data_IF_655930752479
#
_entry.id   IF_655930752479
#
_cell.length_a   1.000
_cell.length_b   1.000
_cell.length_c   1.000
_cell.angle_alpha   90.00
_cell.angle_beta   90.00
_cell.angle_gamma   90.00
#
_symmetry.space_group_name_H-M   'P 1'
#
loop_
_entity.id
_entity.type
_entity.pdbx_description
1 polymer ?
#
# COMPACT_ATOMS: atom_id res chain seq x y z
N UNK A 1 -27.35 13.82 -5.98
CA UNK A 1 -26.16 13.12 -6.83
C UNK A 1 -26.73 13.17 -8.48
N UNK A 2 -25.70 12.56 -10.10
CA UNK A 2 -26.67 12.65 -11.23
C UNK A 2 -26.49 11.16 -11.21
N UNK A 3 -27.76 10.72 -11.89
CA UNK A 3 -27.71 9.45 -12.67
C UNK A 3 -27.06 9.00 -13.66
N UNK A 4 -26.31 8.41 -13.26
CA UNK A 4 -25.09 7.80 -14.26
C UNK A 4 -25.49 6.34 -15.06
N UNK A 5 -26.62 7.20 -16.10
CA UNK A 5 -27.08 5.90 -17.41
C UNK A 5 -25.88 5.23 -18.20
N UNK A 6 -25.47 4.03 -17.42
CA UNK A 6 -24.85 3.01 -18.74
C UNK A 6 -25.00 2.84 -19.82
N UNK A 7 -24.76 2.27 -20.59
CA UNK A 7 -25.05 1.64 -21.66
C UNK A 7 -25.07 -0.03 -21.65
N UNK A 8 -25.81 -0.64 -22.40
CA UNK A 8 -25.30 -2.16 -22.17
C UNK A 8 -24.41 -2.86 -22.19
N UNK A 9 -23.47 -2.32 -23.29
CA UNK A 9 -21.92 -2.61 -22.99
C UNK A 9 -21.60 -2.34 -21.74
N UNK A 10 -21.25 -1.13 -21.24
CA UNK A 10 -20.77 -1.05 -19.96
C UNK A 10 -21.35 -1.43 -18.87
N UNK A 11 -22.73 -1.93 -19.06
CA UNK A 11 -23.13 -2.49 -17.56
C UNK A 11 -22.45 -3.99 -17.50
N UNK A 12 -22.42 -4.87 -19.24
CA UNK A 12 -21.54 -5.76 -19.38
C UNK A 12 -20.44 -5.84 -18.59
N UNK A 13 -19.72 -4.78 -19.07
CA UNK A 13 -17.84 -4.52 -19.04
C UNK A 13 -18.34 -4.91 -16.85
N UNK A 14 -19.17 -3.52 -16.49
CA UNK A 14 -19.30 -3.35 -14.82
C UNK A 14 -19.36 -4.49 -13.98
N UNK A 15 -20.29 -5.47 -14.74
CA UNK A 15 -20.42 -6.85 -14.04
C UNK A 15 -18.85 -7.77 -14.08
N UNK A 16 -18.33 -8.14 -15.21
CA UNK A 16 -17.22 -8.68 -15.22
C UNK A 16 -16.10 -8.01 -14.88
N UNK A 17 -15.77 -6.93 -14.03
CA UNK A 17 -15.32 -6.04 -13.60
C UNK A 17 -15.36 -6.64 -11.81
N UNK A 18 -16.56 -6.50 -11.31
CA UNK A 18 -17.32 -6.62 -10.42
C UNK A 18 -17.11 -8.20 -9.34
N UNK A 19 -17.30 -9.38 -10.68
CA UNK A 19 -17.67 -10.79 -10.70
C UNK A 19 -15.91 -11.04 -10.41
N UNK A 20 -14.97 -10.40 -10.68
CA UNK A 20 -13.30 -10.77 -10.87
C UNK A 20 -13.32 -10.98 -12.22
N UNK A 21 -14.31 -12.26 -12.87
CA UNK A 21 -14.51 -12.76 -14.31
C UNK A 21 -13.71 -11.94 -16.11
N UNK A 22 -12.89 -10.75 -15.50
CA UNK A 22 -12.08 -10.48 -16.89
C UNK A 22 -11.24 -11.43 -16.70
N UNK A 23 -10.81 -11.74 -18.00
CA UNK A 23 -9.63 -12.38 -18.58
C UNK A 23 -7.93 -12.48 -17.74
N UNK A 24 -7.65 -11.96 -17.05
CA UNK A 24 -7.03 -11.49 -16.44
C UNK A 24 -5.83 -12.63 -15.57
N UNK A 25 -7.33 -13.79 -14.77
CA UNK A 25 -6.66 -14.67 -13.79
C UNK A 25 -6.35 -15.98 -14.70
N UNK A 26 -6.25 -15.98 -15.98
CA UNK A 26 -5.33 -17.40 -16.72
C UNK A 26 -4.25 -17.09 -17.55
N UNK A 27 -3.52 -15.99 -16.95
CA UNK A 27 -2.21 -15.38 -17.40
C UNK A 27 -1.59 -15.36 -16.64
N UNK A 28 -0.98 -15.66 -14.92
CA UNK A 28 -0.24 -15.59 -14.13
C UNK A 28 0.42 -17.07 -13.83
N UNK A 29 1.37 -17.28 -14.16
CA UNK A 29 1.98 -18.33 -14.19
C UNK A 29 3.07 -18.01 -12.60
N UNK A 30 2.53 -18.50 -11.31
CA UNK A 30 2.84 -18.83 -10.14
C UNK A 30 4.64 -18.74 -9.93
N UNK A 31 5.08 -19.82 -10.81
CA UNK A 31 6.46 -20.24 -10.96
C UNK A 31 7.59 -19.22 -10.66
N UNK A 32 7.45 -17.67 -11.44
CA UNK A 32 8.46 -17.03 -11.72
C UNK A 32 9.13 -16.37 -10.50
N UNK A 33 8.34 -16.08 -9.57
CA UNK A 33 8.88 -15.77 -8.16
C UNK A 33 9.07 -16.62 -6.98
N UNK A 34 10.13 -17.33 -7.68
CA UNK A 34 10.90 -18.51 -6.62
C UNK A 34 11.81 -18.18 -5.72
N UNK A 35 12.99 -17.41 -6.10
CA UNK A 35 14.43 -17.53 -5.70
C UNK A 35 14.86 -16.51 -5.28
N UNK A 36 14.69 -15.03 -5.40
CA UNK A 36 16.01 -14.18 -5.05
C UNK A 36 15.57 -13.44 -3.81
N UNK A 37 15.76 -13.93 -2.26
CA UNK A 37 16.10 -13.29 -1.65
C UNK A 37 18.05 -13.34 -1.16
N UNK A 38 18.76 -12.62 -1.69
CA UNK A 38 20.28 -12.82 -1.12
C UNK A 38 20.42 -12.78 -0.10
N UNK A 39 21.62 -13.58 0.06
CA UNK A 39 22.15 -14.15 1.48
C UNK A 39 22.73 -13.01 2.63
N UNK A 40 21.84 -12.83 4.02
CA UNK A 40 23.35 -11.87 4.81
C UNK A 40 24.38 -12.51 5.10
N UNK A 41 25.32 -11.53 5.29
CA UNK A 41 26.73 -11.58 5.60
C UNK A 41 27.13 -12.05 6.96
N UNK A 42 28.02 -12.81 7.14
CA UNK A 42 27.83 -13.64 8.38
C UNK A 42 29.36 -13.28 9.57
N UNK A 43 28.69 -13.54 10.58
CA UNK A 43 29.80 -13.13 11.56
C UNK A 43 29.11 -12.64 13.18
N UNK A 44 29.51 -12.73 14.29
CA UNK A 44 29.86 -13.80 14.66
C UNK A 44 30.15 -14.67 15.84
N UNK A 45 30.65 -15.45 17.28
CA UNK A 45 29.97 -16.00 18.26
C UNK A 45 30.96 -15.45 19.44
N UNK A 46 30.74 -15.38 20.89
CA UNK A 46 29.75 -16.01 21.73
C UNK A 46 29.84 -15.18 22.72
N UNK A 47 28.86 -15.19 24.29
CA UNK A 47 28.96 -16.72 25.19
C UNK A 47 27.43 -16.34 25.79
N UNK A 48 26.84 -17.53 26.74
CA UNK A 48 26.50 -17.52 28.15
C UNK A 48 25.04 -16.98 28.36
N UNK A 49 24.35 -17.27 29.35
CA UNK A 49 23.00 -17.37 29.67
C UNK A 49 22.39 -17.55 31.27
N UNK A 50 21.88 -16.89 31.92
CA UNK A 50 20.91 -17.00 33.30
C UNK A 50 19.47 -16.82 32.76
N UNK A 51 18.65 -18.05 32.55
CA UNK A 51 17.93 -18.52 33.57
C UNK A 51 16.43 -17.71 33.96
N UNK A 52 14.95 -17.99 33.96
CA UNK A 52 13.65 -17.65 33.61
C UNK A 52 13.38 -16.86 34.76
N UNK A 53 12.33 -15.60 34.58
CA UNK A 53 11.61 -15.33 35.71
C UNK A 53 9.82 -15.69 35.34
N UNK A 54 9.10 -15.70 36.56
CA UNK A 54 7.98 -16.44 36.43
C UNK A 54 6.63 -15.22 35.68
N UNK A 55 5.89 -15.64 35.00
CA UNK A 55 4.62 -14.76 34.11
C UNK A 55 3.85 -14.02 35.31
N UNK A 56 3.76 -12.96 34.69
CA UNK A 56 2.80 -12.11 35.50
C UNK A 56 1.93 -11.82 35.23
N UNK A 57 0.49 -12.41 36.05
CA UNK A 57 -0.34 -12.55 35.55
C UNK A 57 -1.41 -11.26 35.32
N UNK A 58 -2.30 -11.70 33.76
CA UNK A 58 -3.49 -11.11 33.87
C UNK A 58 -4.72 -9.94 34.01
N UNK A 59 -4.85 -9.45 32.77
CA UNK A 59 -5.80 -8.22 33.15
C UNK A 59 -5.82 -6.95 31.92
N UNK A 60 -5.47 -7.48 30.94
CA UNK A 60 -6.00 -6.24 29.95
C UNK A 60 -7.11 -5.73 29.91
N UNK A 61 -7.58 -4.56 30.26
CA UNK A 61 -9.02 -4.06 30.23
C UNK A 61 -9.15 -3.31 28.23
N UNK A 62 -9.02 -4.04 27.35
CA UNK A 62 -9.07 -3.33 26.34
C UNK A 62 -9.79 -0.99 26.30
N UNK A 63 -8.98 -0.68 26.01
CA UNK A 63 -9.18 0.66 26.21
C UNK A 63 -10.39 1.13 24.44
N UNK A 64 -11.40 1.58 24.93
CA UNK A 64 -12.53 2.17 24.31
C UNK A 64 -10.86 3.38 23.23
N UNK A 65 -10.99 2.74 21.97
CA UNK A 65 -10.45 3.96 21.34
C UNK A 65 -11.01 5.75 21.08
N UNK A 66 -10.50 6.58 21.64
CA UNK A 66 -11.40 7.85 21.18
C UNK A 66 -11.56 7.87 20.19
N UNK A 67 -12.47 8.51 19.20
CA UNK A 67 -12.64 8.76 18.12
C UNK A 67 -11.73 9.24 17.24
N UNK A 68 -11.35 8.95 16.45
CA UNK A 68 -10.07 9.84 15.39
C UNK A 68 -10.50 11.22 14.95
N UNK A 69 -9.67 12.06 15.46
CA UNK A 69 -9.56 13.27 15.52
C UNK A 69 -10.33 13.78 13.39
N UNK A 70 -11.21 14.56 13.34
CA UNK A 70 -12.22 14.94 12.22
C UNK A 70 -10.37 14.92 11.14
N UNK A 71 -10.46 14.20 10.41
CA UNK A 71 -9.70 14.50 9.12
C UNK A 71 -9.90 15.50 8.11
N UNK A 72 -10.02 16.60 8.10
CA UNK A 72 -9.42 17.36 7.28
C UNK A 72 -8.86 17.24 6.09
N UNK A 73 -9.94 16.79 4.85
CA UNK A 73 -9.78 15.77 4.08
C UNK A 73 -8.61 17.01 2.76
N UNK A 74 -8.08 16.61 2.35
CA UNK A 74 -7.09 17.38 1.16
C UNK A 74 -7.73 18.22 0.13
N UNK A 75 -7.39 19.61 0.34
CA UNK A 75 -8.36 20.51 -0.31
C UNK A 75 -7.55 20.21 -1.96
N UNK A 76 -8.49 19.94 -2.77
CA UNK A 76 -8.84 19.50 -4.15
C UNK A 76 -8.74 20.81 -4.93
N UNK A 77 -9.50 22.07 -4.42
CA UNK A 77 -8.97 23.04 -5.01
C UNK A 77 -8.09 24.16 -4.54
N UNK A 78 -7.25 23.66 -4.06
CA UNK A 78 -6.09 24.60 -3.57
C UNK A 78 -4.71 24.53 -4.32
N UNK A 79 -4.51 25.32 -5.20
CA UNK A 79 -3.72 25.13 -6.04
C UNK A 79 -2.11 24.45 -5.38
N UNK A 80 -1.65 23.30 -6.46
CA UNK A 80 -0.47 23.12 -6.17
C UNK A 80 0.55 23.66 -7.78
N UNK A 81 2.20 24.14 -6.75
CA UNK A 81 3.22 23.78 -8.34
C UNK A 81 3.11 22.95 -9.09
N UNK A 82 3.29 22.87 -10.28
CA UNK A 82 3.21 22.03 -11.32
C UNK A 82 4.49 21.66 -11.13
N UNK A 83 5.28 19.93 -11.37
CA UNK A 83 6.57 19.28 -11.78
C UNK A 83 6.86 19.57 -12.77
N UNK A 84 6.63 19.94 -14.00
CA UNK A 84 7.12 20.33 -15.00
C UNK A 84 7.21 22.23 -15.20
N UNK A 85 6.60 22.93 -14.80
CA UNK A 85 7.13 24.13 -14.66
C UNK A 85 6.41 25.12 -13.12
N UNK A 86 7.22 25.10 -11.87
CA UNK A 86 7.18 25.19 -10.98
C UNK A 86 6.86 26.95 -10.70
N UNK A 87 6.79 27.60 -11.44
CA UNK A 87 6.06 29.29 -11.65
C UNK A 87 4.63 29.07 -11.97
N UNK A 88 4.30 27.37 -12.00
CA UNK A 88 2.71 27.67 -12.72
C UNK A 88 2.35 26.89 -11.31
N UNK A 89 0.76 27.02 -10.92
CA UNK A 89 -0.03 26.18 -10.46
C UNK A 89 -1.27 25.52 -11.43
N UNK A 90 -1.47 24.48 -10.91
CA UNK A 90 -3.00 23.53 -11.67
C UNK A 90 -3.28 22.88 -9.59
N UNK A 91 -4.86 23.01 -9.86
CA UNK A 91 -5.89 22.66 -8.94
C UNK A 91 -5.02 21.06 -8.80
N UNK A 92 -5.30 20.03 -7.77
CA UNK A 92 -5.55 18.76 -7.79
C UNK A 92 -6.56 18.36 -8.31
N UNK A 93 -7.54 19.00 -8.67
CA UNK A 93 -8.59 18.20 -9.35
C UNK A 93 -8.42 18.50 -10.81
N UNK A 94 -8.00 19.21 -11.32
CA UNK A 94 -7.30 19.28 -12.70
C UNK A 94 -6.44 18.04 -12.86
N UNK A 95 -5.46 18.13 -12.03
CA UNK A 95 -4.25 16.75 -12.25
C UNK A 95 -5.03 15.54 -12.03
N UNK A 96 -6.19 15.06 -10.99
CA UNK A 96 -7.23 14.17 -10.97
C UNK A 96 -7.87 13.95 -12.21
N UNK A 97 -8.36 15.09 -13.13
CA UNK A 97 -9.10 15.02 -14.40
C UNK A 97 -8.15 15.29 -15.39
N UNK A 98 -6.64 15.07 -15.38
CA UNK A 98 -5.79 14.79 -16.24
C UNK A 98 -5.49 13.43 -16.25
N UNK A 99 -5.39 11.98 -15.91
CA UNK A 99 -5.44 11.18 -15.05
C UNK A 99 -5.95 10.16 -16.27
N UNK A 100 -4.39 9.32 -16.83
CA UNK A 100 -4.76 8.12 -18.05
C UNK A 100 -4.14 7.03 -17.08
N UNK A 101 -5.12 6.15 -16.81
CA UNK A 101 -4.25 4.52 -16.54
C UNK A 101 -3.20 3.97 -17.63
N UNK A 102 -3.28 4.25 -18.62
CA UNK A 102 -2.56 3.85 -19.79
C UNK A 102 -1.13 4.37 -19.60
N UNK A 103 -1.07 5.74 -18.87
CA UNK A 103 0.27 6.11 -18.89
C UNK A 103 1.06 5.58 -17.52
N UNK A 104 0.23 5.04 -16.59
CA UNK A 104 0.90 3.95 -15.22
C UNK A 104 0.55 2.47 -15.53
N UNK A 105 0.70 1.95 -16.89
CA UNK A 105 0.67 1.09 -17.00
C UNK A 105 -0.65 -0.13 -16.92
N UNK A 106 -1.11 0.44 -16.28
CA UNK A 106 -2.65 0.09 -16.04
C UNK A 106 -3.59 -0.06 -17.03
N UNK A 107 -4.07 -0.98 -16.92
CA UNK A 107 -5.28 -1.25 -17.86
C UNK A 107 -5.66 -0.24 -18.07
N UNK A 108 -7.03 0.01 -19.45
CA UNK A 108 -7.76 1.30 -19.50
C UNK A 108 -8.97 0.60 -18.90
N UNK A 109 -9.34 2.02 -18.09
CA UNK A 109 -10.84 1.98 -17.27
C UNK A 109 -11.34 3.39 -17.89
N UNK A 110 -12.84 3.29 -18.73
CA UNK A 110 -13.35 4.46 -18.84
C UNK A 110 -13.55 5.28 -17.50
N UNK A 111 -14.23 6.29 -17.40
CA UNK A 111 -14.54 6.93 -15.75
C UNK A 111 -15.99 6.75 -15.19
N UNK A 112 -16.71 6.61 -16.23
CA UNK A 112 -18.33 6.18 -15.99
C UNK A 112 -17.85 4.55 -15.16
N UNK A 113 -17.72 4.01 -16.10
CA UNK A 113 -17.80 2.10 -15.45
C UNK A 113 -16.63 2.06 -14.02
N UNK A 114 -15.49 2.75 -13.80
CA UNK A 114 -14.24 3.34 -12.61
C UNK A 114 -15.13 3.90 -11.19
N UNK A 115 -16.33 4.73 -11.68
CA UNK A 115 -17.11 5.70 -10.58
C UNK A 115 -18.20 4.12 -9.84
N UNK A 116 -18.94 3.74 -10.89
CA UNK A 116 -19.66 2.90 -10.98
C UNK A 116 -19.50 1.53 -10.30
N UNK A 117 -18.15 1.25 -10.39
CA UNK A 117 -16.82 0.20 -9.96
C UNK A 117 -17.21 0.31 -8.09
N UNK A 118 -16.37 1.57 -7.83
CA UNK A 118 -16.22 1.77 -6.20
C UNK A 118 -17.39 1.86 -5.63
N UNK A 119 -18.78 2.76 -6.72
CA UNK A 119 -19.67 2.28 -5.44
C UNK A 119 -20.43 1.05 -5.43
N UNK A 120 -20.43 0.18 -6.52
CA UNK A 120 -20.64 -1.44 -6.16
C UNK A 120 -20.33 -2.60 -5.72
N UNK A 121 -18.97 -2.04 -5.31
CA UNK A 121 -17.90 -3.26 -4.82
C UNK A 121 -18.01 -2.69 -3.36
N UNK A 122 -17.70 -1.52 -2.91
CA UNK A 122 -17.76 -1.02 -1.70
C UNK A 122 -19.21 -1.18 -1.07
N UNK A 123 -20.10 -1.09 -1.97
CA UNK A 123 -21.75 -1.93 -1.03
C UNK A 123 -21.58 -3.21 -1.01
N UNK A 124 -20.91 -3.88 -1.94
CA UNK A 124 -20.92 -5.48 -1.49
C UNK A 124 -19.96 -5.60 -0.34
N UNK A 125 -18.70 -5.22 -0.16
CA UNK A 125 -17.77 -4.89 1.49
C UNK A 125 -17.10 -6.35 0.58
N UNK A 126 -16.91 -6.97 -0.53
CA UNK A 126 -15.64 -7.73 -0.65
C UNK A 126 -14.06 -7.10 -0.62
N UNK A 127 -13.87 -5.88 -1.15
CA UNK A 127 -12.93 -5.34 -0.94
C UNK A 127 -13.29 -3.93 -0.01
N UNK A 128 -12.73 -4.30 1.06
CA UNK A 128 -13.08 -3.22 1.99
C UNK A 128 -12.20 -1.86 2.10
N UNK A 129 -10.80 -2.14 1.42
CA UNK A 129 -10.11 -1.28 1.15
C UNK A 129 -10.75 -0.10 0.01
N UNK A 130 -11.80 -0.21 -0.42
CA UNK A 130 -12.46 0.82 -1.44
C UNK A 130 -13.32 1.40 -0.79
N UNK A 131 -13.93 1.54 0.45
CA UNK A 131 -14.75 1.99 1.53
C UNK A 131 -14.82 3.24 1.66
N UNK A 132 -13.25 3.72 1.98
CA UNK A 132 -12.96 5.48 1.97
C UNK A 132 -13.01 6.33 0.66
N UNK A 133 -13.43 5.35 -0.47
CA UNK A 133 -13.19 6.29 -1.75
C UNK A 133 -14.68 6.16 -1.82
N UNK A 134 -16.08 5.57 -1.82
CA UNK A 134 -17.14 5.69 -1.80
C UNK A 134 -18.01 6.67 -1.71
N UNK A 135 -17.40 7.74 -0.88
CA UNK A 135 -18.21 9.20 -1.01
C UNK A 135 -17.18 10.21 -1.81
N UNK A 136 -16.51 9.97 -1.90
CA UNK A 136 -15.43 10.66 -2.77
C UNK A 136 -15.42 11.26 -4.09
N UNK A 137 -15.20 12.18 -4.77
CA UNK A 137 -15.00 12.97 -5.71
C UNK A 137 -14.96 11.35 -7.04
N UNK A 138 -15.99 11.77 -8.71
CA UNK A 138 -15.71 10.89 -9.69
C UNK A 138 -14.46 10.73 -10.35
N UNK A 139 -13.80 11.80 -9.82
CA UNK A 139 -11.92 11.83 -9.97
C UNK A 139 -11.39 10.79 -9.36
N UNK A 140 -11.27 10.88 -8.09
CA UNK A 140 -10.59 9.92 -7.32
C UNK A 140 -11.21 8.52 -7.54
N UNK A 141 -12.83 8.14 -7.51
CA UNK A 141 -12.70 7.06 -7.36
C UNK A 141 -12.52 6.64 -8.81
N UNK A 142 -12.61 7.00 -10.05
CA UNK A 142 -11.46 7.14 -11.32
C UNK A 142 -10.12 6.35 -11.11
N UNK A 143 -9.44 7.03 -10.14
CA UNK A 143 -7.78 6.82 -9.74
C UNK A 143 -8.20 5.05 -9.02
N UNK A 144 -8.79 5.15 -7.89
CA UNK A 144 -9.01 4.24 -7.25
C UNK A 144 -9.44 2.91 -7.87
N UNK A 145 -10.10 2.86 -8.75
CA UNK A 145 -10.54 1.62 -9.51
C UNK A 145 -9.93 1.21 -10.40
N UNK A 146 -9.09 2.11 -10.76
CA UNK A 146 -8.15 1.64 -12.59
C UNK A 146 -6.35 1.27 -11.54
N UNK A 147 -6.40 1.73 -10.20
CA UNK A 147 -5.69 1.14 -9.04
C UNK A 147 -5.66 -0.32 -8.91
N UNK A 148 -6.73 -0.31 -8.29
CA UNK A 148 -7.96 -1.77 -7.74
C UNK A 148 -7.61 -2.85 -9.03
N UNK A 149 -7.75 -2.67 -9.87
CA UNK A 149 -7.54 -3.06 -11.43
C UNK A 149 -6.22 -3.38 -12.01
N UNK A 150 -5.30 -2.70 -11.95
CA UNK A 150 -3.75 -3.37 -11.88
C UNK A 150 -3.49 -4.37 -11.16
N UNK A 151 -2.26 -4.86 -11.22
CA UNK A 151 -1.81 -6.00 -10.31
C UNK A 151 -0.47 -5.52 -8.73
N UNK A 152 -0.35 -3.89 -9.24
CA UNK A 152 -0.13 -3.69 -8.04
C UNK A 152 -0.85 -3.97 -6.40
N UNK A 153 -0.19 -3.67 -5.88
CA UNK A 153 -1.07 -3.59 -4.39
C UNK A 153 -1.25 -2.52 -3.66
N UNK A 154 -1.09 -1.63 -4.23
CA UNK A 154 -1.08 0.41 -2.79
C UNK A 154 -1.81 0.13 -2.44
N UNK A 155 -2.93 -0.13 -2.58
CA UNK A 155 -4.46 0.51 -1.92
C UNK A 155 -4.53 -0.54 -0.71
N UNK A 156 -4.93 -1.77 -0.77
CA UNK A 156 -5.00 -2.44 0.45
C UNK A 156 -3.90 -2.46 1.97
N UNK A 157 -3.02 -1.89 1.46
CA UNK A 157 -1.30 -1.80 1.86
C UNK A 157 -1.33 -0.35 2.52
N UNK A 158 -1.11 0.94 1.98
CA UNK A 158 -1.02 2.27 1.76
C UNK A 158 -1.97 3.25 1.67
N UNK A 159 -3.38 2.78 1.75
CA UNK A 159 -4.42 3.51 1.39
C UNK A 159 -5.36 3.99 2.62
N UNK A 160 -5.95 5.13 2.55
CA UNK A 160 -6.76 5.38 3.80
C UNK A 160 -7.63 4.68 4.91
N UNK A 161 -7.94 3.48 4.30
CA UNK A 161 -8.43 2.60 4.69
C UNK A 161 -7.53 1.50 5.81
N UNK A 162 -6.05 1.68 5.34
CA UNK A 162 -5.52 0.77 6.52
C UNK A 162 -4.98 1.21 7.64
N UNK A 163 -6.26 0.89 8.93
CA UNK A 163 -6.23 1.23 10.15
C UNK A 163 -4.60 1.29 10.64
N UNK A 164 -4.31 2.43 11.44
CA UNK A 164 -2.82 2.15 12.32
C UNK A 164 -2.33 0.19 13.02
N UNK A 165 -3.49 0.45 13.51
CA UNK A 165 -3.47 -0.85 13.82
C UNK A 165 -3.16 -2.05 13.13
N UNK A 166 -3.68 -1.91 11.71
CA UNK A 166 -3.02 -3.00 10.42
C UNK A 166 -1.93 -2.97 10.60
N UNK A 167 -1.50 -1.49 10.63
CA UNK A 167 0.10 -0.61 10.06
C UNK A 167 0.87 -1.82 11.19
N UNK A 168 0.80 -1.73 12.40
CA UNK A 168 1.50 -1.91 13.74
C UNK A 168 1.38 -3.68 13.64
N UNK A 169 0.30 -4.40 12.98
CA UNK A 169 0.04 -6.11 12.70
C UNK A 169 0.81 -6.42 11.89
N UNK A 170 0.97 -5.64 10.42
CA UNK A 170 1.82 -5.53 9.45
C UNK A 170 3.36 -5.55 9.55
N UNK A 171 3.95 -4.45 10.70
CA UNK A 171 5.00 -4.49 10.94
C UNK A 171 5.85 -5.34 11.95
N UNK A 172 5.34 -5.52 13.33
CA UNK A 172 4.64 -6.14 14.24
C UNK A 172 5.09 -8.27 13.62
N UNK A 173 3.66 -8.11 13.12
CA UNK A 173 3.24 -10.08 13.26
C UNK A 173 3.21 -9.86 11.73
N UNK A 174 3.36 -9.16 10.82
CA UNK A 174 3.66 -9.77 9.59
C UNK A 174 2.52 -10.14 8.90
N UNK A 175 0.92 -9.52 9.19
CA UNK A 175 0.09 -9.26 8.82
C UNK A 175 -0.49 -8.47 7.64
N UNK A 176 -0.77 -9.26 6.68
CA UNK A 176 -1.12 -8.82 5.74
C UNK A 176 -2.47 -7.81 5.53
N UNK A 177 -2.87 -7.05 5.40
CA UNK A 177 -4.40 -5.75 5.65
C UNK A 177 -5.03 -6.13 4.94
N UNK A 178 -4.51 -6.68 3.48
CA UNK A 178 -5.12 -7.22 2.47
C UNK A 178 -5.69 -8.86 2.78
N UNK A 179 -5.55 -9.43 3.34
CA UNK A 179 -5.94 -10.76 4.19
C UNK A 179 -7.06 -10.92 4.63
N UNK A 180 -8.54 -10.94 4.00
CA UNK A 180 -10.06 -11.25 4.95
C UNK A 180 -9.97 -12.50 5.18
N UNK A 181 -9.75 -13.58 5.25
CA UNK A 181 -9.71 -15.07 5.92
C UNK A 181 -8.97 -14.45 7.33
N UNK A 182 -9.16 -14.78 8.05
CA UNK A 182 -8.53 -14.33 9.98
C UNK A 182 -7.38 -15.82 9.84
N UNK A 183 -7.66 -16.86 9.62
CA UNK A 183 -6.98 -18.19 10.01
C UNK A 183 -5.61 -17.93 8.57
N UNK A 184 -5.81 -17.53 7.86
CA UNK A 184 -4.16 -16.78 6.72
C UNK A 184 -4.00 -16.07 7.17
N UNK A 185 -4.27 -14.81 7.55
CA UNK A 185 -4.28 -13.37 8.93
C UNK A 185 -2.98 -13.75 9.84
N UNK A 186 -3.71 -14.60 10.74
CA UNK A 186 -2.67 -15.13 12.26
C UNK A 186 -1.88 -15.82 11.55
N UNK A 187 -1.73 -16.85 10.30
CA UNK A 187 -0.65 -17.33 10.07
C UNK A 187 0.30 -16.70 9.16
N UNK A 188 0.44 -15.50 9.13
CA UNK A 188 1.71 -14.05 8.38
C UNK A 188 0.85 -14.66 6.70
N UNK A 189 0.22 -14.93 6.38
CA UNK A 189 -0.02 -15.40 4.80
C UNK A 189 -0.27 -14.32 4.17
N UNK A 190 0.49 -14.01 3.02
CA UNK A 190 -0.46 -12.57 1.54
C UNK A 190 -1.21 -12.75 1.28
N UNK A 191 -2.23 -12.20 0.65
CA UNK A 191 -3.13 -12.05 0.64
C UNK A 191 -3.03 -12.68 -1.15
N UNK A 192 -2.49 -12.47 -1.78
CA UNK A 192 -2.20 -12.39 -3.10
C UNK A 192 -1.01 -13.50 -3.56
N UNK A 193 -0.28 -14.14 -3.41
CA UNK A 193 0.55 -14.43 -3.50
C UNK A 193 0.37 -16.32 -2.54
N UNK A 194 -0.19 -16.42 -1.44
CA UNK A 194 -0.24 -17.29 -0.40
C UNK A 194 0.68 -17.73 -0.03
N UNK A 195 2.04 -16.87 -0.16
CA UNK A 195 2.98 -17.14 0.61
C UNK A 195 3.19 -16.81 1.99
N UNK A 196 4.62 -16.62 2.89
CA UNK A 196 5.22 -16.03 3.73
C UNK A 196 4.71 -14.87 3.76
N UNK A 197 3.78 -13.32 4.09
CA UNK A 197 4.14 -11.88 4.12
C UNK A 197 4.59 -11.16 4.93
N UNK A 198 5.31 -10.63 4.05
CA UNK A 198 6.67 -9.79 4.58
C UNK A 198 6.61 -8.34 4.64
N UNK A 199 7.22 -7.53 5.44
CA UNK A 199 7.07 -6.40 6.13
C UNK A 199 8.32 -5.87 6.16
N UNK A 200 8.62 -4.61 5.76
CA UNK A 200 9.93 -3.78 6.60
C UNK A 200 10.68 -3.45 7.62
N UNK A 201 10.97 -2.58 7.99
CA UNK A 201 11.39 -1.42 8.91
C UNK A 201 10.05 -1.08 10.02
N UNK A 202 9.41 -0.38 8.01
CA UNK A 202 8.45 0.63 8.77
C UNK A 202 6.72 -0.24 8.06
N UNK A 203 6.14 0.08 8.60
CA UNK A 203 4.34 0.19 7.70
C UNK A 203 3.61 1.58 7.77
N UNK A 204 3.37 2.10 6.90
CA UNK A 204 3.39 3.69 6.14
C UNK A 204 2.01 3.27 5.42
N UNK A 205 1.09 5.06 5.07
CA UNK A 205 0.23 4.95 4.75
C UNK A 205 -0.25 6.54 3.88
N UNK A 206 -0.22 6.95 2.94
CA UNK A 206 -1.17 8.24 3.09
C UNK A 206 -2.80 8.10 3.64
N UNK A 207 -2.87 8.56 3.94
CA UNK A 207 -4.27 8.32 5.31
C UNK A 207 -5.26 8.99 4.92
N UNK A 208 -5.43 9.38 3.80
CA UNK A 208 -6.67 10.25 3.18
C UNK A 208 -6.87 10.29 1.57
N UNK A 209 -7.77 9.32 0.79
CA UNK A 209 -7.98 9.19 -0.40
C UNK A 209 -8.13 10.19 -1.39
N UNK A 210 -8.11 11.19 -1.15
CA UNK A 210 -8.21 12.27 -2.01
C UNK A 210 -6.77 12.55 -2.43
N UNK A 211 -5.89 12.70 -0.76
CA UNK A 211 -4.42 13.14 -0.99
C UNK A 211 -3.61 11.74 -1.76
N UNK A 212 -3.92 10.51 -1.05
CA UNK A 212 -3.75 9.48 -2.00
C UNK A 212 -3.18 9.30 -3.29
N UNK A 213 -4.94 9.48 -4.15
CA UNK A 213 -4.85 9.41 -5.66
C UNK A 213 -4.65 10.79 -6.28
N UNK A 214 -4.22 12.30 -5.66
CA UNK A 214 -3.50 13.16 -5.91
C UNK A 214 -1.85 13.13 -6.02
N UNK A 215 -1.24 12.27 -5.06
CA UNK A 215 -0.41 11.96 -5.04
C UNK A 215 0.73 11.05 -5.98
N UNK A 216 -0.53 9.66 -6.20
CA UNK A 216 -0.12 8.70 -7.27
C UNK A 216 -0.48 9.48 -8.73
N UNK A 217 -1.19 9.89 -9.24
CA UNK A 217 -1.20 10.74 -10.25
C UNK A 217 -0.29 12.28 -10.95
N UNK A 218 0.22 12.94 -9.56
CA UNK A 218 1.44 13.31 -9.79
C UNK A 218 2.96 12.57 -9.71
N UNK A 219 2.57 11.30 -9.47
CA UNK A 219 3.91 10.44 -9.27
C UNK A 219 4.01 9.84 -11.06
N UNK A 220 2.96 9.46 -11.32
CA UNK A 220 3.22 9.10 -12.84
C UNK A 220 3.72 10.00 -13.17
N UNK A 221 3.08 11.55 -13.18
CA UNK A 221 4.10 12.84 -13.91
C UNK A 221 5.28 12.93 -13.69
N UNK A 222 5.78 12.30 -12.42
CA UNK A 222 7.58 12.94 -12.17
C UNK A 222 8.16 12.28 -13.23
N UNK A 223 9.46 13.30 -13.90
CA UNK A 223 10.20 12.76 -14.60
C UNK A 223 10.77 11.51 -14.38
N UNK A 224 11.17 11.36 -13.28
CA UNK A 224 12.26 9.52 -13.28
C UNK A 224 11.03 8.57 -13.31
N UNK A 225 9.84 8.63 -12.34
CA UNK A 225 8.77 7.64 -13.25
C UNK A 225 8.48 7.69 -14.33
N UNK A 226 8.37 8.49 -15.16
CA UNK A 226 8.32 8.76 -16.59
C UNK A 226 8.95 7.94 -17.34
N UNK A 227 10.47 8.54 -17.16
CA UNK A 227 11.55 7.49 -17.59
C UNK A 227 12.01 5.75 -17.52
N UNK A 228 11.28 5.79 -16.30
CA UNK A 228 11.01 3.95 -15.82
C UNK A 228 9.79 3.72 -16.83
N UNK A 229 8.56 4.35 -16.56
CA UNK A 229 7.63 3.73 -17.37
C UNK A 229 7.32 4.05 -18.82
N UNK A 230 8.53 4.73 -19.54
CA UNK A 230 8.93 4.62 -20.76
C UNK A 230 9.75 4.25 -21.75
N UNK A 231 10.60 3.05 -20.69
CA UNK A 231 11.76 2.36 -21.10
C UNK A 231 10.98 1.14 -21.22
N UNK A 232 11.51 0.83 -22.93
CA UNK A 232 10.92 -0.83 -23.44
C UNK A 232 11.14 -2.18 -22.44
N UNK A 233 9.77 -3.03 -22.27
CA UNK A 233 9.93 -4.18 -21.32
C UNK A 233 11.09 -4.95 -21.36
N UNK A 234 11.75 -5.80 -20.72
CA UNK A 234 12.79 -6.51 -20.74
C UNK A 234 12.33 -7.57 -19.75
N UNK A 235 11.97 -8.69 -19.81
CA UNK A 235 12.11 -9.60 -19.01
C UNK A 235 13.25 -10.16 -18.24
N UNK A 236 12.90 -10.61 -17.12
CA UNK A 236 14.18 -10.55 -16.28
C UNK A 236 14.52 -9.38 -15.89
N UNK A 237 14.47 -8.42 -16.21
CA UNK A 237 15.12 -7.09 -15.90
C UNK A 237 14.55 -6.28 -14.71
N UNK A 238 15.35 -6.07 -13.38
CA UNK A 238 15.28 -5.48 -12.37
C UNK A 238 15.05 -3.75 -12.75
N UNK A 239 14.11 -3.15 -12.60
CA UNK A 239 14.23 -1.57 -12.32
C UNK A 239 13.74 -0.99 -11.03
N UNK A 240 15.14 -0.35 -10.62
CA UNK A 240 15.33 0.69 -9.64
C UNK A 240 14.23 1.15 -9.03
N UNK A 241 13.57 1.45 -8.19
CA UNK A 241 12.63 2.26 -7.38
C UNK A 241 12.95 3.44 -7.33
N UNK A 242 11.68 4.53 -7.58
CA UNK A 242 12.27 5.98 -7.95
C UNK A 242 11.70 6.56 -6.23
N UNK A 243 12.31 7.40 -5.49
CA UNK A 243 11.97 8.57 -4.81
C UNK A 243 11.84 9.51 -4.78
N UNK A 244 10.52 10.33 -4.35
CA UNK A 244 10.15 11.55 -5.12
C UNK A 244 9.58 12.01 -3.52
N UNK A 245 10.47 13.62 -3.20
CA UNK A 245 10.08 14.13 -2.23
C UNK A 245 8.45 14.46 -2.00
N UNK A 246 7.45 14.05 -0.61
CA UNK A 246 6.93 14.51 -0.18
C UNK A 246 6.20 15.84 -0.64
N UNK A 247 6.73 16.70 -0.24
CA UNK A 247 6.13 18.13 -0.87
C UNK A 247 6.09 18.07 -2.47
N UNK A 248 6.70 17.29 -2.92
CA UNK A 248 6.75 17.78 -4.69
C UNK A 248 5.07 17.06 -4.94
N UNK A 249 4.81 15.94 -4.15
CA UNK A 249 3.63 15.45 -4.96
C UNK A 249 2.40 15.65 -3.70
N UNK A 250 2.59 16.47 -2.77
CA UNK A 250 1.65 16.62 -1.98
C UNK A 250 1.55 18.38 -1.55
N UNK A 251 2.16 19.09 -1.82
CA UNK A 251 3.37 20.45 -1.27
C UNK A 251 3.37 20.52 0.25
N UNK A 252 4.10 21.47 0.63
CA UNK A 252 5.27 21.25 1.49
C UNK A 252 4.46 20.86 2.99
N UNK A 253 3.28 20.88 3.39
CA UNK A 253 2.14 20.26 4.42
C UNK A 253 1.78 18.87 4.13
N UNK A 254 2.54 18.52 3.08
CA UNK A 254 2.03 16.99 2.53
C UNK A 254 2.03 15.42 3.17
N UNK A 255 3.43 15.85 4.19
CA UNK A 255 4.03 15.14 5.04
C UNK A 255 2.49 14.86 6.47
N UNK A 256 1.72 15.72 6.71
CA UNK A 256 0.82 15.54 7.58
C UNK A 256 -0.63 14.45 6.94
N UNK A 257 -0.71 14.35 5.67
CA UNK A 257 -1.52 13.08 5.28
C UNK A 257 -0.66 11.83 5.69
N UNK A 258 0.46 11.66 6.07
CA UNK A 258 1.41 10.81 5.96
C UNK A 258 1.42 9.82 7.79
N UNK A 259 1.73 8.22 7.32
CA UNK A 259 1.29 7.70 8.38
C UNK A 259 1.72 6.84 8.81
N UNK A 260 2.40 6.06 9.82
CA UNK A 260 3.17 4.96 9.77
C UNK A 260 3.51 4.43 11.07
N UNK A 261 3.99 3.05 11.51
CA UNK A 261 4.45 2.59 12.14
C UNK A 261 6.37 1.95 12.12
N UNK A 262 6.82 2.14 12.90
CA UNK A 262 8.05 1.91 12.95
C UNK A 262 8.59 0.52 13.92
N UNK A 263 9.07 -0.70 13.46
CA UNK A 263 9.52 -1.81 14.58
C UNK A 263 10.27 -1.46 15.48
N UNK A 264 10.15 -1.47 16.42
CA UNK A 264 11.20 -0.67 17.98
C UNK A 264 12.27 -1.81 17.56
N UNK A 265 13.88 -1.14 18.21
CA UNK A 265 14.80 -1.94 17.77
C UNK A 265 15.31 -2.44 19.14
N UNK A 266 15.54 -3.93 19.04
CA UNK A 266 15.46 -4.90 20.10
C UNK A 266 17.34 -4.15 20.61
N UNK A 267 17.48 -4.02 21.67
CA UNK A 267 18.78 -3.81 22.10
C UNK A 267 19.74 -2.80 21.40
N UNK A 268 18.92 -1.85 20.72
CA UNK A 268 19.45 -0.79 20.31
C UNK A 268 19.57 -1.02 18.78
N UNK A 269 19.12 -1.96 17.96
CA UNK A 269 19.69 -3.01 16.63
C UNK A 269 19.00 -3.45 16.32
N UNK A 270 18.04 -2.70 15.14
CA UNK A 270 16.77 -2.49 13.95
C UNK A 270 17.29 -4.37 13.24
N UNK A 271 18.31 -5.07 13.23
CA UNK A 271 18.61 -5.63 12.76
C UNK A 271 18.21 -6.94 13.52
N UNK A 272 18.65 -6.71 14.56
CA UNK A 272 17.96 -7.92 16.23
C UNK A 272 16.32 -7.52 15.93
N UNK A 273 15.83 -6.64 15.85
CA UNK A 273 14.51 -6.68 16.05
C UNK A 273 13.67 -7.27 14.68
N UNK A 274 14.17 -7.51 13.42
CA UNK A 274 14.22 -7.80 12.69
C UNK A 274 14.24 -9.97 12.68
N UNK A 275 15.06 -9.99 13.28
CA UNK A 275 15.71 -11.67 13.73
C UNK A 275 14.64 -12.26 14.34
N UNK A 276 14.02 -11.51 15.59
CA UNK A 276 13.52 -11.66 16.71
C UNK A 276 11.66 -11.61 16.21
N UNK A 277 11.29 -10.93 15.48
CA UNK A 277 10.39 -10.68 14.78
C UNK A 277 9.76 -12.22 13.50
N UNK A 278 11.10 -12.58 13.10
CA UNK A 278 10.45 -13.66 11.82
C UNK A 278 10.29 -14.60 12.80
N UNK A 279 11.42 -14.88 14.05
CA UNK A 279 11.36 -16.27 15.29
C UNK A 279 10.70 -16.34 15.88
N UNK A 280 10.17 -15.06 16.47
CA UNK A 280 8.14 -15.00 17.29
C UNK A 280 7.21 -15.56 16.55
N UNK A 281 7.35 -14.62 15.02
CA UNK A 281 6.53 -15.29 14.07
C UNK A 281 6.31 -16.46 13.56
N UNK A 282 7.19 -17.03 13.65
CA UNK A 282 7.83 -18.48 13.16
C UNK A 282 6.68 -19.54 14.17
N UNK A 283 7.31 -18.83 15.39
CA UNK A 283 7.31 -19.91 16.38
C UNK A 283 5.60 -19.44 16.95
N UNK A 284 4.68 -18.53 16.74
CA UNK A 284 3.58 -18.01 16.89
C UNK A 284 2.67 -18.99 15.69
N UNK A 285 2.88 -19.03 14.48
CA UNK A 285 2.47 -19.80 13.30
C UNK A 285 2.24 -21.07 13.39
N UNK A 286 3.28 -21.93 14.26
CA UNK A 286 3.59 -23.01 14.77
C UNK A 286 2.98 -23.73 15.47
N UNK A 287 2.35 -22.87 16.56
CA UNK A 287 1.45 -23.15 17.96
C UNK A 287 2.39 -23.19 18.98
N UNK A 288 3.53 -23.24 18.59
CA UNK A 288 4.23 -23.14 20.21
C UNK A 288 4.77 -22.04 20.78
N UNK A 289 4.98 -22.04 22.23
CA UNK A 289 5.27 -20.92 23.38
C UNK A 289 6.88 -20.02 22.29
N UNK A 290 6.45 -19.01 22.09
CA UNK A 290 7.35 -17.93 21.77
C UNK A 290 8.92 -18.17 22.01
N UNK A 291 10.24 -18.21 21.48
CA UNK A 291 11.24 -18.03 21.67
C UNK A 291 12.20 -17.00 22.76
N UNK A 292 11.13 -16.18 21.62
CA UNK A 292 11.77 -14.00 21.36
C UNK A 292 10.28 -13.69 22.33
N UNK A 293 10.91 -12.74 22.80
CA UNK A 293 9.40 -11.28 22.81
C UNK A 293 8.75 -11.15 21.72
N UNK A 294 7.37 -10.69 21.96
CA UNK A 294 6.84 -10.35 21.13
C UNK A 294 7.46 -8.47 20.79
N UNK A 295 7.27 -8.86 18.98
CA UNK A 295 7.81 -7.55 18.71
C UNK A 295 7.28 -5.97 18.69
N UNK A 296 7.58 -5.04 19.45
CA UNK A 296 6.83 -4.15 19.48
C UNK A 296 7.10 -3.03 18.39
N UNK A 297 6.11 -1.72 18.38
CA UNK A 297 6.52 -1.05 17.12
C UNK A 297 5.87 0.47 17.80
N UNK A 298 6.05 1.51 17.40
CA UNK A 298 5.77 2.65 17.52
C UNK A 298 5.55 3.13 16.60
N UNK A 299 4.54 4.82 16.58
CA UNK A 299 4.17 5.70 15.34
C UNK A 299 5.45 6.25 15.25
N UNK A 300 5.46 6.28 13.54
CA UNK A 300 6.47 7.36 12.78
C UNK A 300 6.30 9.20 13.77
N UNK A 301 7.15 9.32 13.89
CA UNK A 301 6.45 10.99 14.52
C UNK A 301 6.68 11.80 13.71
N UNK A 302 6.88 11.65 12.40
CA UNK A 302 6.75 12.59 11.55
C UNK A 302 7.25 11.95 10.14
N UNK A 303 6.78 12.62 9.04
CA UNK A 303 7.27 11.97 7.48
C UNK A 303 7.67 14.09 6.95
N UNK A 304 7.98 14.73 7.88
CA UNK A 304 8.61 15.89 7.05
C UNK A 304 9.82 15.75 6.69
N UNK A 305 10.49 16.30 5.44
CA UNK A 305 11.78 15.88 5.04
C UNK A 305 11.55 14.59 3.97
N UNK A 306 10.55 13.48 4.17
CA UNK A 306 10.64 12.03 3.63
C UNK A 306 10.04 12.13 2.18
N UNK A 307 9.70 10.80 1.36
CA UNK A 307 9.97 10.44 0.42
C UNK A 307 8.55 9.86 0.13
N UNK A 308 8.14 9.84 -1.12
CA UNK A 308 6.97 8.08 -1.63
C UNK A 308 8.21 7.68 -2.33
N UNK A 309 8.02 6.56 -1.96
CA UNK A 309 8.78 5.28 -2.93
C UNK A 309 7.69 4.59 -3.41
N UNK A 310 8.22 4.70 -5.23
CA UNK A 310 7.11 4.16 -6.27
C UNK A 310 8.29 2.58 -6.59
N UNK A 311 8.07 1.47 -6.38
CA UNK A 311 8.30 0.55 -7.04
C UNK A 311 7.62 -0.04 -8.01
N UNK A 312 8.41 -0.46 -8.90
CA UNK A 312 7.94 -1.03 -10.23
C UNK A 312 7.53 -2.73 -10.52
N UNK A 313 7.52 -2.75 -11.15
CA UNK A 313 6.82 -4.67 -12.00
C UNK A 313 6.15 -4.66 -13.26
N UNK A 314 6.46 -6.24 -13.72
CA UNK A 314 6.04 -6.06 -15.12
C UNK A 314 4.18 -6.13 -15.09
N UNK A 315 3.74 -5.42 -15.94
CA UNK A 315 2.01 -4.81 -15.33
C UNK A 315 1.65 -6.56 -16.43
N UNK A 316 0.13 -6.26 -15.78
CA UNK A 316 -0.89 -7.40 -16.17
C UNK A 316 -0.74 -8.26 -17.86
N UNK A 317 -0.25 -7.79 -19.05
CA UNK A 317 0.13 -7.89 -19.82
C UNK A 317 1.70 -8.74 -19.86
N UNK A 318 2.59 -8.19 -19.20
CA UNK A 318 3.98 -8.63 -19.51
C UNK A 318 4.90 -8.28 -20.18
N UNK A 319 3.96 -6.70 -21.17
CA UNK A 319 4.68 -5.80 -22.03
C UNK A 319 5.09 -4.52 -22.07
N UNK A 320 5.20 -4.32 -20.86
CA UNK A 320 5.38 -2.95 -20.28
C UNK A 320 5.41 -2.77 -18.14
N UNK A 321 6.14 -1.76 -18.22
CA UNK A 321 6.21 -2.06 -16.64
C UNK A 321 5.15 -1.10 -15.89
N UNK A 322 4.54 -1.59 -14.97
CA UNK A 322 3.77 -0.81 -13.93
C UNK A 322 4.15 -0.30 -12.83
N UNK A 323 3.30 0.32 -11.84
CA UNK A 323 3.17 0.60 -10.41
C UNK A 323 3.24 -0.39 -9.63
N UNK A 324 3.63 -1.09 -9.20
CA UNK A 324 3.80 -2.31 -8.30
C UNK A 324 3.43 -1.63 -6.75
N UNK A 325 3.68 -0.74 -6.48
CA UNK A 325 3.53 -0.32 -4.72
C UNK A 325 3.71 0.89 -4.85
N UNK A 326 3.32 2.24 -3.97
CA UNK A 326 3.25 3.26 -3.84
C UNK A 326 3.42 3.77 -2.19
N UNK A 327 4.37 4.01 -1.74
CA UNK A 327 3.80 4.18 -0.37
C UNK A 327 4.87 5.23 0.22
N UNK A 328 4.36 6.47 1.64
CA UNK A 328 5.79 7.19 2.34
C UNK A 328 6.60 6.49 2.84
N UNK A 329 7.72 7.22 3.19
CA UNK A 329 9.48 6.62 3.54
C UNK A 329 9.74 7.96 4.29
N UNK A 330 9.96 7.71 6.01
CA UNK A 330 10.29 8.97 6.58
C UNK A 330 11.92 8.85 6.34
N UNK A 331 11.90 10.64 7.09
CA UNK A 331 13.70 10.53 6.63
C UNK A 331 14.88 10.66 8.23
#
# INVERSE_FOLDING_TARGET
MAEITLTDEERRTLRALADGTTPLDELVDDRAYADDLGPPVPGGADTARPEPLPPPSGGDTARRGDAPPEQKGFDLERPLARLDDPDRAETPLETLRAFDPSAGGLPPLIRSIGVAYIDQVAAAGDRPWLAPAADRSPEVKHVIAALDRGSGHPLPRHEGAVTLQQLTDRVTRLQDPAQLDPGKLTRSRDAYTGKRHNCGLYATRINDPDAFAVAYVRALQHPDVRAVLNQPFVEGQDVSECEIPIADLLGPDGHRFCEGTALNPVNGSLKEAVEQRKQWTKDRVAGVEPTAPEPTADPIATFEGGTIKVQFKPNVTGDRYECASFFPDPA
#
